data_IF_742153558559
#
_entry.id   IF_742153558559
#
_cell.length_a   1.000
_cell.length_b   1.000
_cell.length_c   1.000
_cell.angle_alpha   90.00
_cell.angle_beta   90.00
_cell.angle_gamma   90.00
#
_symmetry.space_group_name_H-M   'P 1'
#
loop_
_entity.id
_entity.type
_entity.pdbx_description
1 polymer ?
#
# COMPACT_ATOMS: atom_id res chain seq x y z
N UNK A 1 10.62 57.17 29.51
CA UNK A 1 8.99 57.26 29.45
C UNK A 1 8.94 55.65 28.57
N UNK A 2 8.27 54.70 29.14
CA UNK A 2 7.87 53.46 28.28
C UNK A 2 6.47 54.16 27.62
N UNK A 3 6.29 54.16 26.03
CA UNK A 3 4.73 53.81 25.50
C UNK A 3 4.95 52.87 24.92
N UNK A 4 3.90 51.41 24.98
CA UNK A 4 3.87 50.20 25.01
C UNK A 4 2.93 50.10 23.46
N UNK A 5 3.24 50.24 22.39
CA UNK A 5 2.77 49.42 20.80
C UNK A 5 2.95 48.40 20.95
N UNK A 6 1.53 47.62 21.36
CA UNK A 6 1.26 46.40 21.39
C UNK A 6 1.39 45.74 19.97
N UNK A 7 2.29 44.89 20.13
CA UNK A 7 2.91 43.75 18.98
C UNK A 7 1.45 42.71 18.57
N UNK A 8 0.46 43.38 17.77
CA UNK A 8 -0.17 41.91 16.75
C UNK A 8 0.16 41.28 16.47
N UNK A 9 0.87 39.91 17.29
CA UNK A 9 1.62 38.81 16.83
C UNK A 9 0.94 37.97 15.49
N UNK A 10 1.13 38.17 14.45
CA UNK A 10 0.79 37.69 13.21
C UNK A 10 0.28 36.22 13.18
N UNK A 11 -1.05 36.24 12.63
CA UNK A 11 -1.16 34.76 12.19
C UNK A 11 0.09 34.01 11.66
N UNK A 12 0.61 33.31 12.55
CA UNK A 12 1.72 32.62 12.03
C UNK A 12 1.33 31.67 10.87
N UNK A 13 1.58 31.58 9.68
CA UNK A 13 1.67 30.47 8.76
C UNK A 13 0.85 29.35 8.88
N UNK A 14 0.13 29.52 8.13
CA UNK A 14 -1.01 27.81 7.63
C UNK A 14 0.15 26.44 7.59
N UNK A 15 0.52 26.03 8.51
CA UNK A 15 1.07 25.00 8.48
C UNK A 15 0.57 23.82 7.26
N UNK A 16 1.07 24.47 6.34
CA UNK A 16 0.62 23.41 5.38
C UNK A 16 1.48 22.43 5.73
N UNK A 17 1.03 21.57 6.52
CA UNK A 17 1.46 19.83 6.66
C UNK A 17 1.09 19.84 4.96
N UNK A 18 1.76 19.40 4.44
CA UNK A 18 2.15 18.41 2.89
C UNK A 18 2.12 16.97 3.84
N UNK A 19 1.09 16.40 3.58
CA UNK A 19 1.08 14.93 3.89
C UNK A 19 1.93 14.50 2.70
N UNK A 20 3.31 15.02 2.76
CA UNK A 20 4.06 14.03 1.59
C UNK A 20 4.00 12.36 2.28
N UNK A 21 3.39 11.92 2.61
CA UNK A 21 3.63 10.63 2.94
C UNK A 21 3.32 9.98 1.30
N UNK A 22 4.47 9.98 0.51
CA UNK A 22 4.60 9.09 -0.45
C UNK A 22 3.80 8.84 -1.19
N UNK A 23 3.31 8.89 -2.30
CA UNK A 23 2.26 8.25 -3.45
C UNK A 23 2.82 7.02 -3.36
N UNK A 24 4.17 6.77 -3.33
CA UNK A 24 4.91 5.43 -3.10
C UNK A 24 4.20 4.04 -2.32
N UNK A 25 3.42 4.53 -1.13
CA UNK A 25 2.62 3.91 -0.46
C UNK A 25 1.41 3.26 -0.91
N UNK A 26 0.63 3.57 -1.91
CA UNK A 26 -0.52 2.94 -2.62
C UNK A 26 0.01 1.86 -3.50
N UNK A 27 1.09 2.27 -4.27
CA UNK A 27 1.96 1.16 -5.79
C UNK A 27 2.31 0.09 -5.13
N UNK A 28 2.17 -0.19 -3.91
CA UNK A 28 3.01 -1.52 -3.42
C UNK A 28 1.53 -2.34 -2.38
N UNK A 29 0.21 -2.22 -2.53
CA UNK A 29 -0.64 -3.00 -2.40
C UNK A 29 -0.65 -3.97 -3.15
N UNK A 30 0.29 -5.27 -3.82
CA UNK A 30 0.12 -6.69 -4.03
C UNK A 30 -0.14 -7.24 -2.98
N UNK A 31 -1.85 -7.26 -3.14
CA UNK A 31 -2.97 -8.65 -3.31
C UNK A 31 -1.71 -9.82 -3.16
N UNK A 32 -0.66 -10.43 -1.94
CA UNK A 32 -0.25 -11.71 -1.81
C UNK A 32 -1.06 -12.29 -1.10
N UNK A 33 -2.07 -12.94 -1.52
CA UNK A 33 -3.06 -13.62 -0.87
C UNK A 33 -3.98 -14.61 -2.37
N UNK A 34 -3.91 -15.70 -2.83
CA UNK A 34 -4.08 -16.57 -2.91
C UNK A 34 -4.26 -17.70 -3.28
N UNK A 35 -3.94 -18.52 -4.62
CA UNK A 35 -4.45 -19.56 -4.85
C UNK A 35 -2.93 -20.82 -4.22
N UNK A 36 -3.56 -21.36 -3.35
CA UNK A 36 -2.53 -22.61 -2.87
C UNK A 36 -3.58 -23.64 -3.97
N UNK A 37 -1.93 -23.80 -4.71
CA UNK A 37 -2.40 -25.37 -5.33
C UNK A 37 -3.78 -25.99 -5.85
N UNK A 38 -4.21 -26.47 -6.95
CA UNK A 38 -4.56 -27.15 -7.53
C UNK A 38 -3.93 -28.25 -8.17
N UNK A 39 -2.89 -28.90 -7.55
CA UNK A 39 -2.26 -29.81 -7.83
C UNK A 39 -3.59 -31.10 -8.73
N UNK A 40 -3.36 -31.02 -9.96
CA UNK A 40 -3.98 -31.94 -10.98
C UNK A 40 -3.55 -33.16 -10.06
N UNK A 41 -4.07 -34.58 -10.09
CA UNK A 41 -3.58 -35.72 -10.00
C UNK A 41 -3.33 -36.14 -11.23
N UNK A 42 -2.35 -36.48 -12.05
CA UNK A 42 -2.14 -37.56 -12.98
C UNK A 42 -2.58 -38.52 -12.71
N UNK A 43 -3.42 -39.10 -13.94
CA UNK A 43 -4.27 -39.85 -13.99
C UNK A 43 -3.32 -41.17 -14.48
N UNK A 44 -3.13 -42.36 -13.83
CA UNK A 44 -2.60 -43.60 -14.06
C UNK A 44 -1.38 -44.04 -14.89
N UNK A 45 -0.06 -43.99 -14.36
CA UNK A 45 1.13 -44.79 -15.15
C UNK A 45 1.08 -45.68 -16.07
N UNK A 46 1.79 -45.36 -17.21
CA UNK A 46 2.16 -46.73 -18.12
C UNK A 46 3.25 -46.24 -18.38
N UNK A 47 4.29 -46.98 -17.99
CA UNK A 47 5.98 -46.50 -18.11
C UNK A 47 6.26 -46.40 -19.48
N UNK A 48 6.58 -45.11 -19.37
CA UNK A 48 7.50 -44.61 -20.75
C UNK A 48 9.26 -44.32 -20.50
N UNK A 49 9.86 -43.92 -21.02
CA UNK A 49 11.31 -43.76 -20.91
C UNK A 49 11.98 -42.42 -20.41
N UNK A 50 13.05 -42.83 -19.59
CA UNK A 50 13.63 -41.75 -18.80
C UNK A 50 14.30 -40.71 -19.84
N UNK A 51 14.16 -39.60 -20.33
CA UNK A 51 15.03 -38.45 -20.47
C UNK A 51 13.84 -37.35 -19.71
N UNK A 52 13.97 -36.83 -18.71
CA UNK A 52 13.38 -36.01 -17.85
C UNK A 52 13.07 -34.94 -18.63
N UNK A 53 11.38 -34.86 -19.69
CA UNK A 53 11.31 -33.41 -20.21
C UNK A 53 10.48 -33.02 -19.20
N UNK A 54 10.90 -32.07 -18.86
CA UNK A 54 10.26 -30.75 -17.80
C UNK A 54 8.53 -31.24 -17.99
N UNK A 55 7.96 -31.79 -16.80
CA UNK A 55 6.80 -31.75 -16.58
C UNK A 55 5.71 -30.82 -17.64
N UNK A 56 5.80 -29.60 -17.46
CA UNK A 56 5.15 -28.59 -17.50
C UNK A 56 4.96 -28.90 -19.31
N UNK A 57 6.60 -28.72 -19.88
CA UNK A 57 7.01 -28.52 -21.36
C UNK A 57 6.11 -29.61 -21.91
N UNK A 58 6.32 -31.10 -20.86
CA UNK A 58 5.59 -32.19 -21.61
C UNK A 58 4.03 -32.13 -21.62
N UNK A 59 3.76 -31.89 -20.56
CA UNK A 59 2.08 -31.44 -20.25
C UNK A 59 0.99 -30.53 -21.52
N UNK A 60 2.19 -29.30 -21.74
CA UNK A 60 1.97 -28.57 -22.74
C UNK A 60 2.15 -29.07 -24.40
N UNK A 61 3.21 -30.08 -24.46
CA UNK A 61 3.45 -30.50 -26.05
C UNK A 61 2.25 -31.41 -26.41
N UNK A 62 1.88 -32.29 -25.26
CA UNK A 62 1.17 -33.57 -25.86
C UNK A 62 -0.73 -33.09 -25.95
N UNK A 63 -0.71 -32.07 -24.58
CA UNK A 63 -1.84 -31.07 -24.98
C UNK A 63 -2.11 -30.99 -26.40
N UNK A 64 -1.30 -29.73 -27.37
CA UNK A 64 -1.03 -29.69 -27.94
C UNK A 64 -1.13 -30.49 -29.70
N UNK A 65 -0.90 -31.88 -28.73
CA UNK A 65 -1.03 -33.07 -29.84
C UNK A 65 -2.27 -33.58 -29.91
N UNK A 66 -3.01 -33.38 -28.76
CA UNK A 66 -4.05 -34.08 -28.38
C UNK A 66 -5.46 -33.25 -29.33
N UNK A 67 -5.03 -31.88 -28.91
CA UNK A 67 -6.04 -30.82 -29.70
C UNK A 67 -5.71 -30.94 -31.37
N UNK A 68 -4.96 -30.88 -31.64
CA UNK A 68 -4.79 -30.92 -33.37
C UNK A 68 -5.45 -32.39 -33.58
N UNK A 69 -5.12 -33.44 -32.96
CA UNK A 69 -5.75 -34.64 -33.47
C UNK A 69 -7.48 -35.16 -33.23
N UNK A 70 -8.11 -34.16 -32.40
CA UNK A 70 -9.21 -33.97 -31.98
C UNK A 70 -10.11 -33.26 -32.84
N UNK A 71 -11.09 -33.94 -33.31
CA UNK A 71 -11.74 -33.07 -34.17
C UNK A 71 -12.85 -32.32 -33.54
N UNK A 72 -13.40 -31.42 -34.36
CA UNK A 72 -14.29 -29.81 -34.60
C UNK A 72 -15.30 -30.15 -33.46
N UNK A 73 -15.62 -30.02 -32.45
CA UNK A 73 -17.12 -30.14 -31.98
C UNK A 73 -16.98 -31.19 -30.63
N UNK A 74 -15.66 -32.00 -30.57
CA UNK A 74 -15.49 -32.99 -29.37
C UNK A 74 -15.89 -32.37 -28.00
N UNK A 75 -16.62 -33.42 -27.36
CA UNK A 75 -16.63 -32.99 -26.23
C UNK A 75 -15.73 -32.18 -25.10
N UNK A 76 -15.13 -33.07 -25.49
CA UNK A 76 -13.55 -33.12 -24.50
C UNK A 76 -13.01 -32.00 -24.68
N UNK A 77 -12.70 -31.10 -26.30
CA UNK A 77 -12.32 -29.83 -26.74
C UNK A 77 -12.29 -28.80 -26.09
N UNK A 78 -13.45 -28.41 -25.37
CA UNK A 78 -13.32 -26.89 -24.38
C UNK A 78 -12.62 -27.48 -22.94
N UNK A 79 -12.85 -28.85 -22.38
CA UNK A 79 -11.58 -29.16 -21.37
C UNK A 79 -10.16 -29.14 -21.58
N UNK A 80 -9.60 -29.26 -22.86
CA UNK A 80 -8.22 -29.38 -23.61
C UNK A 80 -7.93 -27.86 -23.66
N UNK A 81 -9.10 -26.95 -24.46
CA UNK A 81 -8.96 -25.37 -24.30
C UNK A 81 -8.66 -24.98 -23.15
N UNK A 82 -9.29 -25.25 -22.02
CA UNK A 82 -9.17 -24.94 -20.88
C UNK A 82 -8.01 -25.32 -19.80
N UNK A 83 -7.35 -26.03 -19.96
CA UNK A 83 -6.11 -26.83 -19.47
C UNK A 83 -4.63 -25.76 -20.25
N UNK A 84 -4.80 -25.64 -21.26
CA UNK A 84 -3.78 -24.82 -22.43
C UNK A 84 -3.84 -23.22 -21.80
N UNK A 85 -4.64 -23.23 -21.24
CA UNK A 85 -5.29 -21.57 -21.09
C UNK A 85 -4.67 -21.49 -19.43
N UNK A 86 -4.91 -22.02 -18.88
CA UNK A 86 -4.14 -22.08 -17.38
C UNK A 86 -2.51 -22.39 -17.54
N UNK A 87 -2.28 -23.33 -18.41
CA UNK A 87 -0.78 -23.97 -18.47
C UNK A 87 -0.01 -22.42 -18.84
N UNK A 88 -0.44 -21.84 -20.31
CA UNK A 88 0.30 -20.38 -20.81
C UNK A 88 -0.02 -19.47 -19.70
N UNK A 89 -1.06 -19.54 -19.02
CA UNK A 89 -1.15 -18.48 -17.46
C UNK A 89 -0.12 -18.20 -16.75
N UNK A 90 0.35 -19.49 -16.29
CA UNK A 90 1.54 -19.81 -15.26
C UNK A 90 2.86 -19.90 -15.95
N UNK A 91 3.07 -20.29 -17.20
CA UNK A 91 3.75 -19.96 -18.08
C UNK A 91 4.46 -18.94 -18.58
N UNK A 92 3.13 -18.11 -18.37
CA UNK A 92 3.83 -16.38 -18.39
C UNK A 92 3.71 -15.75 -17.36
N UNK A 93 3.27 -15.98 -16.29
CA UNK A 93 3.71 -15.69 -15.12
C UNK A 93 5.03 -15.64 -14.33
N UNK A 94 5.77 -17.40 -15.00
CA UNK A 94 7.27 -17.41 -15.05
C UNK A 94 8.43 -16.73 -15.83
N UNK A 95 7.64 -16.45 -16.79
CA UNK A 95 8.64 -15.79 -18.28
C UNK A 95 8.45 -14.54 -18.39
N UNK A 96 7.23 -13.93 -18.45
CA UNK A 96 6.83 -13.14 -18.86
C UNK A 96 6.32 -12.37 -20.28
N UNK A 97 6.49 -13.71 -20.72
CA UNK A 97 6.18 -13.85 -22.23
C UNK A 97 4.94 -12.82 -22.74
N UNK A 98 4.90 -12.31 -23.38
CA UNK A 98 3.55 -11.85 -23.98
C UNK A 98 2.66 -12.70 -24.82
N UNK A 99 4.02 -13.35 -25.76
CA UNK A 99 3.23 -14.60 -26.21
C UNK A 99 2.22 -15.52 -26.01
N UNK A 100 3.08 -16.17 -24.57
CA UNK A 100 2.06 -16.99 -24.13
C UNK A 100 0.90 -16.35 -23.05
N UNK A 101 1.06 -15.30 -22.97
CA UNK A 101 -0.06 -14.61 -22.00
C UNK A 101 -1.46 -14.30 -23.14
N UNK A 102 -1.56 -14.13 -24.67
CA UNK A 102 -1.56 -14.44 -25.59
C UNK A 102 -2.63 -15.26 -26.31
N UNK A 103 -1.50 -16.38 -25.84
CA UNK A 103 -1.78 -17.77 -25.54
C UNK A 103 -2.76 -18.60 -24.75
N UNK A 104 -2.71 -18.14 -24.11
CA UNK A 104 -3.52 -18.13 -22.52
C UNK A 104 -4.88 -17.48 -22.51
N UNK A 105 -4.83 -16.16 -23.33
CA UNK A 105 -6.43 -15.51 -23.60
C UNK A 105 -7.29 -16.50 -24.85
N UNK A 106 -6.14 -16.84 -26.07
CA UNK A 106 -7.10 -17.28 -26.70
C UNK A 106 -7.80 -18.84 -26.49
N UNK A 107 -6.99 -19.22 -25.85
CA UNK A 107 -7.39 -21.18 -25.68
C UNK A 107 -8.44 -20.85 -24.57
N UNK A 108 -8.65 -19.68 -23.17
CA UNK A 108 -9.67 -19.75 -22.43
C UNK A 108 -10.74 -19.39 -23.05
N UNK A 109 -10.76 -18.18 -23.87
CA UNK A 109 -11.60 -18.05 -24.43
C UNK A 109 -12.05 -18.64 -25.80
N UNK A 110 -11.49 -19.71 -25.91
CA UNK A 110 -11.81 -21.02 -27.11
C UNK A 110 -12.82 -21.94 -26.17
N UNK A 111 -12.21 -22.11 -24.95
CA UNK A 111 -13.01 -23.25 -23.96
C UNK A 111 -14.16 -22.38 -23.36
N UNK A 112 -14.02 -21.08 -22.56
CA UNK A 112 -15.36 -20.53 -22.53
C UNK A 112 -16.55 -20.91 -23.70
N UNK A 113 -16.15 -20.39 -24.98
CA UNK A 113 -17.28 -20.06 -25.88
C UNK A 113 -18.27 -21.59 -26.30
N UNK A 114 -17.20 -22.61 -26.21
CA UNK A 114 -17.66 -24.04 -26.50
C UNK A 114 -18.12 -24.86 -25.14
N UNK A 115 -18.17 -23.91 -24.33
CA UNK A 115 -18.94 -24.52 -22.95
C UNK A 115 -20.25 -24.00 -23.07
N UNK A 116 -21.47 -24.52 -22.82
CA UNK A 116 -22.71 -23.99 -22.92
C UNK A 116 -22.94 -23.53 -21.20
N UNK A 117 -23.29 -22.35 -21.35
CA UNK A 117 -24.01 -22.01 -20.05
C UNK A 117 -24.93 -22.80 -18.77
N UNK A 118 -23.96 -23.40 -17.48
CA UNK A 118 -25.00 -23.53 -17.07
C UNK A 118 -24.25 -24.99 -16.60
N UNK A 119 -23.22 -25.28 -17.79
CA UNK A 119 -22.66 -26.65 -17.85
C UNK A 119 -21.37 -26.30 -16.36
N UNK A 120 -21.06 -27.28 -15.39
CA UNK A 120 -20.22 -27.10 -14.11
C UNK A 120 -18.66 -26.64 -14.52
N UNK A 121 -18.36 -27.20 -15.29
CA UNK A 121 -16.79 -26.23 -15.88
C UNK A 121 -17.14 -24.62 -16.32
N UNK A 122 -18.18 -24.17 -16.63
CA UNK A 122 -18.39 -22.91 -17.24
C UNK A 122 -18.11 -21.51 -16.44
N UNK A 123 -18.39 -22.05 -14.84
CA UNK A 123 -17.89 -20.74 -14.10
C UNK A 123 -16.19 -21.08 -14.03
N UNK A 124 -15.67 -22.15 -13.96
CA UNK A 124 -14.40 -21.72 -13.41
C UNK A 124 -13.48 -21.47 -14.40
N UNK A 125 -13.86 -21.77 -16.11
CA UNK A 125 -13.41 -21.30 -17.58
C UNK A 125 -13.49 -19.88 -17.17
N UNK A 126 -14.43 -19.31 -17.07
CA UNK A 126 -15.21 -17.86 -16.72
C UNK A 126 -13.95 -17.11 -16.22
N UNK A 127 -13.57 -17.88 -14.96
CA UNK A 127 -12.73 -17.22 -14.00
C UNK A 127 -11.31 -16.92 -14.77
N UNK A 128 -11.10 -18.22 -15.12
CA UNK A 128 -9.70 -18.19 -15.63
C UNK A 128 -9.43 -17.63 -16.56
N UNK A 129 -10.37 -17.29 -17.48
CA UNK A 129 -10.40 -16.04 -18.71
C UNK A 129 -10.33 -14.60 -17.80
N UNK A 130 -11.59 -14.60 -17.17
CA UNK A 130 -10.95 -12.96 -16.65
C UNK A 130 -9.67 -12.56 -15.81
N UNK A 131 -9.40 -13.99 -15.04
CA UNK A 131 -7.55 -13.61 -14.78
C UNK A 131 -6.76 -13.57 -15.62
N UNK A 132 -6.70 -14.18 -17.01
CA UNK A 132 -6.42 -14.08 -17.90
C UNK A 132 -6.21 -12.21 -18.42
N UNK A 133 -7.35 -11.88 -18.22
CA UNK A 133 -7.75 -10.80 -18.80
C UNK A 133 -6.87 -9.52 -17.79
N UNK A 134 -7.11 -9.50 -16.68
CA UNK A 134 -6.69 -8.82 -15.44
C UNK A 134 -5.07 -8.87 -15.81
N UNK A 135 -3.90 -10.08 -16.23
CA UNK A 135 -2.82 -10.10 -16.11
C UNK A 135 -2.70 -9.39 -17.15
N UNK A 136 -3.30 -8.96 -18.63
CA UNK A 136 -3.37 -8.21 -19.61
C UNK A 136 -3.41 -6.99 -19.23
N UNK A 137 -4.36 -6.54 -18.26
CA UNK A 137 -4.26 -5.08 -17.80
C UNK A 137 -3.29 -4.49 -16.74
N UNK A 138 -3.01 -5.90 -15.90
CA UNK A 138 -1.31 -5.66 -15.25
C UNK A 138 -0.43 -5.01 -16.07
N UNK A 139 0.06 -5.91 -17.29
CA UNK A 139 0.88 -5.89 -18.11
C UNK A 139 1.38 -4.15 -19.32
N UNK A 140 -0.59 -4.20 -19.36
CA UNK A 140 -0.45 -2.76 -20.80
C UNK A 140 -1.05 -1.73 -19.78
N UNK A 141 -2.10 -1.84 -19.07
CA UNK A 141 -2.50 -0.73 -18.43
C UNK A 141 -3.90 -0.29 -19.31
N UNK A 142 -4.39 -1.40 -20.55
CA UNK A 142 -5.57 -1.11 -21.27
C UNK A 142 -7.08 -1.72 -20.77
N UNK A 143 -7.98 -0.04 -20.17
CA UNK A 143 -8.89 -0.45 -19.54
C UNK A 143 -9.93 -1.78 -20.14
N UNK A 144 -9.76 -1.53 -21.31
CA UNK A 144 -10.83 -2.72 -22.21
C UNK A 144 -10.53 -4.21 -21.46
N UNK A 145 -9.27 -4.54 -21.18
CA UNK A 145 -8.67 -5.73 -20.92
C UNK A 145 -9.26 -5.97 -19.07
N UNK A 146 -9.53 -4.74 -18.60
CA UNK A 146 -10.56 -4.85 -16.81
C UNK A 146 -12.02 -5.04 -17.40
N UNK A 147 -11.89 -4.32 -18.44
CA UNK A 147 -13.44 -4.46 -18.65
C UNK A 147 -14.23 -5.84 -18.88
N UNK A 148 -13.15 -6.56 -19.85
CA UNK A 148 -12.85 -8.12 -20.34
C UNK A 148 -13.23 -9.08 -19.04
N UNK A 149 -12.25 -8.77 -18.12
CA UNK A 149 -12.30 -9.71 -16.58
C UNK A 149 -13.98 -9.18 -15.85
N UNK A 150 -14.17 -8.09 -15.89
CA UNK A 150 -15.49 -7.73 -15.31
C UNK A 150 -16.63 -8.40 -16.05
N UNK A 151 -16.72 -8.34 -17.45
CA UNK A 151 -17.50 -8.79 -17.64
C UNK A 151 -17.87 -10.41 -17.61
N UNK A 152 -16.46 -11.40 -17.70
CA UNK A 152 -16.91 -12.86 -17.08
C UNK A 152 -16.76 -13.34 -16.15
N UNK A 153 -16.27 -12.17 -15.17
CA UNK A 153 -16.62 -12.47 -13.20
C UNK A 153 -17.84 -12.40 -13.32
N UNK A 154 -18.61 -11.52 -13.72
CA UNK A 154 -20.41 -10.80 -13.73
C UNK A 154 -20.77 -12.25 -14.22
N UNK A 155 -20.57 -12.44 -15.67
CA UNK A 155 -21.54 -13.54 -16.20
C UNK A 155 -21.24 -14.76 -15.13
N UNK A 156 -20.19 -15.03 -14.59
CA UNK A 156 -19.46 -16.34 -13.59
C UNK A 156 -20.78 -16.49 -12.70
N UNK A 157 -20.87 -15.51 -12.13
CA UNK A 157 -22.07 -15.09 -10.49
C UNK A 157 -22.93 -15.32 -10.88
N UNK A 158 -23.64 -14.80 -12.20
CA UNK A 158 -25.12 -14.80 -12.73
C UNK A 158 -25.65 -16.04 -12.77
N UNK A 159 -24.61 -16.52 -13.39
CA UNK A 159 -24.97 -18.51 -13.43
C UNK A 159 -24.90 -19.17 -12.49
N UNK A 160 -24.28 -18.95 -11.50
CA UNK A 160 -23.93 -20.00 -10.35
C UNK A 160 -25.08 -19.67 -9.45
N UNK A 161 -25.46 -20.88 -9.26
CA UNK A 161 -26.45 -20.46 -7.81
C UNK A 161 -26.23 -19.96 -6.30
N UNK A 162 -27.21 -19.43 -5.67
CA UNK A 162 -26.71 -19.00 -4.06
C UNK A 162 -26.19 -20.01 -3.66
N UNK A 163 -25.04 -20.11 -2.42
CA UNK A 163 -24.36 -21.20 -2.07
C UNK A 163 -23.50 -22.08 -2.66
N UNK A 164 -23.09 -21.76 -3.90
CA UNK A 164 -21.96 -22.82 -4.47
C UNK A 164 -20.75 -22.39 -4.10
N UNK A 165 -19.88 -23.00 -3.43
CA UNK A 165 -18.47 -22.23 -2.98
C UNK A 165 -17.48 -21.54 -4.27
N UNK A 166 -17.57 -22.00 -5.24
CA UNK A 166 -17.61 -21.12 -6.57
C UNK A 166 -17.25 -19.71 -6.22
N UNK A 167 -18.63 -19.33 -6.06
CA UNK A 167 -19.06 -17.99 -6.21
C UNK A 167 -18.16 -17.09 -5.07
N UNK A 168 -17.11 -17.65 -4.22
CA UNK A 168 -16.36 -16.87 -2.91
C UNK A 168 -15.51 -16.22 -4.20
N UNK A 169 -15.02 -17.11 -4.82
CA UNK A 169 -13.59 -16.65 -5.72
C UNK A 169 -14.05 -15.94 -6.73
N UNK A 170 -15.35 -16.17 -7.17
CA UNK A 170 -15.63 -14.94 -7.91
C UNK A 170 -15.76 -13.58 -7.71
N UNK A 171 -16.45 -13.59 -6.32
CA UNK A 171 -16.20 -12.25 -5.92
C UNK A 171 -15.16 -12.03 -5.58
N UNK A 172 -14.01 -12.50 -5.08
CA UNK A 172 -12.89 -11.85 -4.93
C UNK A 172 -12.37 -11.38 -6.79
N UNK A 173 -12.62 -12.20 -7.10
CA UNK A 173 -11.81 -11.18 -8.49
C UNK A 173 -12.19 -9.84 -9.28
N UNK A 174 -14.19 -10.12 -8.55
CA UNK A 174 -15.03 -8.77 -9.16
C UNK A 174 -14.50 -7.28 -8.24
N UNK A 175 -13.91 -8.34 -6.57
CA UNK A 175 -13.29 -7.04 -6.10
C UNK A 175 -12.04 -7.09 -6.12
N UNK A 176 -11.06 -7.06 -7.32
CA UNK A 176 -10.06 -6.90 -7.58
C UNK A 176 -10.11 -6.14 -8.93
N UNK A 177 -10.71 -6.58 -9.54
CA UNK A 177 -11.19 -5.82 -11.08
C UNK A 177 -12.12 -4.27 -11.04
N UNK A 178 -13.09 -4.32 -9.89
CA UNK A 178 -13.78 -3.20 -9.74
C UNK A 178 -12.71 -2.41 -8.95
N UNK A 179 -11.79 -2.69 -8.53
CA UNK A 179 -11.12 -2.14 -7.32
C UNK A 179 -9.54 -1.53 -8.40
N UNK A 180 -9.13 -2.06 -9.13
CA UNK A 180 -8.10 -1.83 -10.13
C UNK A 180 -8.58 -0.71 -10.70
N UNK A 181 -10.21 -0.75 -11.42
CA UNK A 181 -10.76 -0.15 -12.22
C UNK A 181 -11.19 1.43 -11.54
N UNK A 182 -11.60 1.43 -10.07
CA UNK A 182 -11.70 2.43 -9.66
C UNK A 182 -10.16 3.37 -9.45
N UNK A 183 -9.17 2.26 -9.11
CA UNK A 183 -7.70 3.36 -8.88
C UNK A 183 -7.39 4.11 -10.39
N UNK A 184 -8.20 3.27 -11.17
CA UNK A 184 -7.26 3.64 -12.87
C UNK A 184 -8.43 4.79 -13.34
N UNK A 185 -9.29 4.97 -13.05
CA UNK A 185 -10.52 5.81 -13.50
C UNK A 185 -11.00 7.10 -12.16
N UNK A 186 -10.70 6.88 -10.90
CA UNK A 186 -11.14 7.56 -9.84
C UNK A 186 -12.68 7.58 -10.08
N UNK A 187 -13.34 6.42 -10.33
CA UNK A 187 -15.30 6.53 -10.49
C UNK A 187 -15.62 5.68 -9.15
N UNK A 188 -16.59 6.55 -8.52
CA UNK A 188 -16.99 6.31 -7.13
C UNK A 188 -17.83 5.14 -7.13
N UNK A 189 -18.41 4.87 -8.49
CA UNK A 189 -19.35 3.82 -8.77
C UNK A 189 -18.68 2.56 -8.48
N UNK A 190 -17.79 1.82 -9.71
CA UNK A 190 -16.57 1.10 -8.87
C UNK A 190 -16.14 0.70 -8.11
N UNK A 191 -15.60 1.62 -7.17
CA UNK A 191 -15.42 1.59 -5.50
C UNK A 191 -16.60 1.18 -4.60
N UNK A 192 -18.00 1.72 -5.36
CA UNK A 192 -19.09 0.74 -4.66
C UNK A 192 -19.64 -0.87 -5.14
N UNK A 193 -19.53 -0.66 -6.50
CA UNK A 193 -19.23 -2.45 -6.58
C UNK A 193 -17.90 -2.87 -5.96
N UNK A 194 -17.08 -2.67 -5.90
CA UNK A 194 -15.89 -3.32 -5.10
C UNK A 194 -16.20 -3.19 -3.22
N UNK A 195 -16.85 -2.38 -2.88
CA UNK A 195 -17.49 -2.53 -1.39
C UNK A 195 -18.66 -3.63 -1.42
N UNK A 196 -19.51 -3.51 -2.53
CA UNK A 196 -20.51 -4.41 -2.16
C UNK A 196 -20.01 -5.97 -2.23
N UNK A 197 -19.28 -6.22 -3.38
CA UNK A 197 -18.75 -7.75 -4.00
C UNK A 197 -18.03 -7.97 -2.66
N UNK A 198 -17.39 -7.17 -1.67
CA UNK A 198 -16.19 -7.74 -0.87
C UNK A 198 -17.43 -7.91 0.85
N UNK A 199 -18.22 -7.27 0.80
CA UNK A 199 -19.30 -6.99 1.92
C UNK A 199 -20.16 -8.55 1.60
N UNK A 200 -20.48 -8.72 0.25
CA UNK A 200 -20.80 -10.48 0.00
C UNK A 200 -20.17 -11.09 0.09
N UNK A 201 -18.58 -11.01 -0.03
CA UNK A 201 -17.60 -12.07 0.66
C UNK A 201 -17.64 -12.25 1.62
N UNK A 202 -17.32 -11.54 2.73
CA UNK A 202 -17.07 -12.02 4.06
C UNK A 202 -18.72 -12.19 4.76
N UNK A 203 -19.65 -11.59 4.04
CA UNK A 203 -21.03 -12.65 4.48
C UNK A 203 -21.40 -14.12 4.03
N UNK A 204 -20.53 -14.37 3.32
CA UNK A 204 -20.53 -15.62 2.59
C UNK A 204 -19.26 -16.57 3.22
N UNK A 205 -18.84 -16.01 4.25
CA UNK A 205 -17.36 -17.03 4.52
C UNK A 205 -17.33 -16.92 5.78
N UNK A 206 -16.98 -18.44 6.07
CA UNK A 206 -17.38 -19.14 7.70
C UNK A 206 -16.28 -18.01 8.49
N UNK A 207 -16.45 -17.70 9.85
CA UNK A 207 -15.82 -16.96 10.19
C UNK A 207 -14.43 -17.59 10.97
N UNK A 208 -14.67 -19.06 10.92
CA UNK A 208 -12.78 -19.60 10.97
C UNK A 208 -12.11 -19.46 9.79
N UNK A 209 -12.68 -19.07 9.10
CA UNK A 209 -11.26 -18.63 7.35
C UNK A 209 -10.31 -17.87 7.69
N UNK A 210 -9.19 -18.28 7.35
CA UNK A 210 -8.21 -17.48 7.60
C UNK A 210 -7.96 -16.24 6.43
N UNK A 211 -8.61 -16.29 5.75
CA UNK A 211 -8.84 -15.19 4.74
C UNK A 211 -10.11 -14.45 5.14
N UNK A 212 -10.63 -14.51 6.25
CA UNK A 212 -11.84 -13.45 6.44
C UNK A 212 -10.74 -12.18 7.23
N UNK A 213 -9.97 -12.02 7.77
CA UNK A 213 -9.56 -11.48 8.27
C UNK A 213 -8.53 -9.96 6.95
N UNK A 214 -8.61 -10.52 5.83
CA UNK A 214 -8.15 -9.98 4.72
C UNK A 214 -8.73 -9.18 4.40
N UNK A 215 -10.06 -10.02 3.70
CA UNK A 215 -11.66 -9.43 3.29
C UNK A 215 -11.87 -7.80 4.09
N UNK A 216 -12.10 -8.01 5.42
CA UNK A 216 -11.46 -7.50 6.18
C UNK A 216 -11.04 -6.27 6.00
N UNK A 217 -9.64 -6.10 5.91
CA UNK A 217 -8.99 -5.28 5.41
C UNK A 217 -8.81 -4.60 4.84
N UNK A 218 -9.59 -5.55 3.11
CA UNK A 218 -9.57 -4.80 2.18
C UNK A 218 -10.55 -3.84 2.15
N UNK A 219 -11.99 -4.17 2.63
CA UNK A 219 -12.83 -3.21 3.17
C UNK A 219 -12.47 -1.98 3.47
N UNK A 220 -11.54 -2.31 4.75
CA UNK A 220 -11.32 -1.22 5.77
C UNK A 220 -10.37 -0.14 4.80
N UNK A 221 -9.65 -0.46 3.68
CA UNK A 221 -8.99 0.47 2.47
C UNK A 221 -9.78 0.88 1.77
N UNK A 222 -11.09 0.65 0.91
CA UNK A 222 -12.13 1.10 0.20
C UNK A 222 -13.26 2.00 0.99
N UNK A 223 -13.43 1.71 2.11
CA UNK A 223 -14.02 2.79 2.98
C UNK A 223 -13.09 4.17 3.39
N UNK A 224 -12.04 3.96 3.48
CA UNK A 224 -11.32 5.19 3.39
C UNK A 224 -10.88 5.89 2.28
N UNK A 225 -10.59 5.26 1.37
CA UNK A 225 -10.71 6.20 0.06
C UNK A 225 -11.94 6.80 0.01
N UNK A 226 -13.05 5.99 -0.31
CA UNK A 226 -14.26 6.43 0.04
C UNK A 226 -14.93 7.78 0.33
N UNK A 227 -13.63 7.80 1.96
CA UNK A 227 -14.14 8.82 2.68
C UNK A 227 -12.81 9.58 2.43
N UNK A 228 -11.73 9.76 1.63
CA UNK A 228 -10.45 10.71 0.87
C UNK A 228 -11.83 11.30 -0.41
N UNK A 229 -13.04 11.04 -0.96
CA UNK A 229 -13.05 11.20 -1.67
C UNK A 229 -14.39 12.03 -1.51
N UNK A 230 -15.21 11.73 -0.61
CA UNK A 230 -16.76 12.23 0.01
C UNK A 230 -16.34 13.36 1.03
N UNK A 231 -15.71 12.36 2.50
CA UNK A 231 -15.54 13.22 3.34
C UNK A 231 -16.66 12.92 4.50
N UNK A 232 -17.06 11.81 4.01
CA UNK A 232 -18.24 10.92 4.78
C UNK A 232 -17.70 10.58 6.08
N UNK A 233 -17.61 11.02 7.30
CA UNK A 233 -17.20 10.72 8.84
C UNK A 233 -17.84 9.35 8.83
N UNK A 234 -19.16 8.73 8.67
CA UNK A 234 -19.49 7.41 8.83
C UNK A 234 -18.43 5.70 7.83
N UNK A 235 -17.82 6.64 6.87
CA UNK A 235 -17.07 5.80 6.31
C UNK A 235 -15.73 5.69 6.68
N UNK A 236 -15.47 6.82 7.17
CA UNK A 236 -14.13 6.55 8.24
C UNK A 236 -13.90 5.58 9.29
N UNK A 237 -15.24 6.04 10.07
CA UNK A 237 -15.65 5.24 11.26
C UNK A 237 -15.88 3.91 10.55
N UNK A 238 -16.49 3.22 9.04
CA UNK A 238 -16.29 1.98 8.94
C UNK A 238 -15.10 1.03 8.65
N UNK A 239 -14.59 2.44 7.84
CA UNK A 239 -12.64 1.48 7.70
C UNK A 239 -12.25 1.46 8.89
N UNK A 240 -12.38 2.28 10.31
CA UNK A 240 -11.78 1.61 11.63
C UNK A 240 -12.11 0.47 12.12
N UNK A 241 -13.68 0.27 12.07
CA UNK A 241 -14.02 -0.69 12.15
C UNK A 241 -14.12 -2.35 11.71
N UNK A 242 -14.01 -2.02 10.72
CA UNK A 242 -13.01 -3.06 8.99
C UNK A 242 -12.07 -3.16 10.25
N UNK A 243 -10.86 -2.49 9.90
CA UNK A 243 -9.39 -2.30 10.66
C UNK A 243 -9.33 -3.40 11.99
N UNK A 244 -10.14 -2.99 12.80
CA UNK A 244 -10.86 -3.68 13.97
C UNK A 244 -10.91 -5.22 14.07
N UNK A 245 -11.15 -5.09 13.78
CA UNK A 245 -12.11 -6.76 13.09
C UNK A 245 -10.96 -7.80 12.17
N UNK A 246 -10.16 -7.00 11.15
CA UNK A 246 -9.24 -7.66 10.71
C UNK A 246 -8.11 -7.80 12.00
N UNK A 247 -7.91 -7.42 12.49
CA UNK A 247 -6.41 -6.89 13.64
C UNK A 247 -6.88 -8.10 14.51
N UNK A 248 -8.24 -8.11 15.17
CA UNK A 248 -8.43 -8.89 16.48
C UNK A 248 -8.55 -10.86 15.54
N UNK A 249 -8.83 -10.78 14.36
CA UNK A 249 -8.96 -12.35 13.59
C UNK A 249 -7.43 -12.46 13.24
N UNK A 250 -6.68 -11.27 13.65
CA UNK A 250 -5.12 -12.15 13.31
C UNK A 250 -4.51 -12.96 14.45
N UNK A 251 -4.05 -14.16 14.11
CA UNK A 251 -3.29 -14.75 15.17
C UNK A 251 -1.87 -14.01 15.87
N UNK A 252 -1.75 -14.09 17.05
CA UNK A 252 -0.66 -13.08 17.55
C UNK A 252 1.06 -13.12 16.99
N UNK A 253 1.25 -14.10 16.08
CA UNK A 253 2.60 -15.53 15.70
C UNK A 253 2.27 -14.75 14.43
N UNK A 254 1.13 -14.15 13.51
CA UNK A 254 1.60 -14.35 12.45
C UNK A 254 2.04 -13.14 11.42
N UNK A 255 2.91 -13.11 10.28
CA UNK A 255 3.54 -12.19 10.14
C UNK A 255 3.10 -10.79 10.26
N UNK A 256 1.88 -11.14 9.21
CA UNK A 256 0.90 -9.50 8.71
C UNK A 256 0.54 -8.65 10.11
N UNK A 257 0.44 -9.29 10.79
CA UNK A 257 -0.16 -8.49 11.91
C UNK A 257 0.23 -7.18 12.58
N UNK A 258 1.63 -7.37 12.11
CA UNK A 258 2.26 -6.06 12.22
C UNK A 258 1.92 -4.92 11.04
N UNK A 259 1.66 -5.35 10.16
CA UNK A 259 1.18 -4.46 9.23
C UNK A 259 -0.39 -4.02 9.27
N UNK A 260 -1.29 -4.96 9.68
CA UNK A 260 -2.19 -4.39 9.66
C UNK A 260 -2.74 -3.70 10.73
N UNK A 261 -1.77 -3.87 12.31
CA UNK A 261 -2.01 -2.76 13.23
C UNK A 261 -1.68 -1.94 12.89
N UNK A 262 -0.52 -1.26 12.32
CA UNK A 262 0.43 -0.16 11.59
C UNK A 262 -0.88 0.43 10.77
N UNK A 263 -1.80 -0.24 9.68
CA UNK A 263 -2.88 0.45 8.81
C UNK A 263 -3.65 1.06 9.69
N UNK A 264 -4.35 0.08 11.01
CA UNK A 264 -5.00 0.87 12.24
C UNK A 264 -4.75 2.28 12.57
N UNK A 265 -3.45 1.63 13.11
CA UNK A 265 -3.11 3.08 13.76
C UNK A 265 -2.95 4.42 12.60
N UNK A 266 -2.91 4.23 11.72
CA UNK A 266 -2.40 5.36 10.44
C UNK A 266 -3.87 5.66 10.11
N UNK A 267 -5.06 4.78 10.51
CA UNK A 267 -6.88 5.19 10.39
C UNK A 267 -7.09 6.23 11.47
N UNK A 268 -6.50 5.43 12.84
CA UNK A 268 -6.57 6.80 14.11
C UNK A 268 -6.17 7.75 13.63
N UNK A 269 -4.98 7.92 13.43
CA UNK A 269 -3.81 8.99 13.18
C UNK A 269 -4.64 10.14 12.09
N UNK A 270 -5.14 9.51 10.99
CA UNK A 270 -5.80 10.00 10.22
C UNK A 270 -7.45 11.23 10.88
N UNK A 271 -8.04 10.05 11.47
CA UNK A 271 -9.48 10.88 12.48
C UNK A 271 -8.64 11.61 12.99
N UNK A 272 -7.62 11.62 13.93
CA UNK A 272 -7.05 12.95 15.06
C UNK A 272 -6.99 13.91 14.01
N UNK A 273 -5.94 13.94 13.06
CA UNK A 273 -5.69 14.84 12.38
C UNK A 273 -7.22 15.88 11.97
N UNK A 274 -8.15 15.10 12.09
CA UNK A 274 -9.53 15.81 11.32
C UNK A 274 -10.53 16.03 12.44
N UNK A 275 -10.18 15.41 13.68
CA UNK A 275 -11.50 15.95 14.69
C UNK A 275 -10.61 16.51 16.00
N UNK A 276 -9.33 16.46 16.01
CA UNK A 276 -8.21 16.86 17.26
C UNK A 276 -8.59 15.70 18.44
N UNK A 277 -9.94 14.62 18.45
CA UNK A 277 -9.90 13.98 19.54
C UNK A 277 -8.28 13.15 20.03
N UNK A 278 -7.79 13.22 21.33
CA UNK A 278 -6.97 12.93 21.92
C UNK A 278 -6.82 11.14 21.81
N UNK A 279 -8.22 10.69 22.41
CA UNK A 279 -8.39 8.97 22.27
C UNK A 279 -8.04 8.89 20.93
N UNK A 280 -7.96 9.65 19.70
CA UNK A 280 -7.59 8.38 18.58
C UNK A 280 -5.94 8.95 18.84
N UNK A 281 -5.43 10.04 18.79
CA UNK A 281 -4.21 9.82 18.91
C UNK A 281 -3.64 8.81 20.12
N UNK A 282 -4.30 8.54 21.01
CA UNK A 282 -4.14 7.36 22.03
C UNK A 282 -3.97 6.01 21.30
N UNK A 283 -5.14 5.80 20.69
CA UNK A 283 -5.19 4.58 20.15
C UNK A 283 -4.47 4.36 19.02
N UNK A 284 -3.89 5.48 18.24
CA UNK A 284 -2.71 5.57 17.04
C UNK A 284 -1.40 5.33 17.76
N UNK A 285 -0.92 5.57 18.78
CA UNK A 285 0.35 5.64 19.32
C UNK A 285 0.42 4.07 19.93
N UNK A 286 -0.69 3.30 20.68
CA UNK A 286 -0.89 1.98 20.90
C UNK A 286 -0.97 1.28 19.62
N UNK A 287 -1.22 1.37 18.89
CA UNK A 287 -1.35 0.33 17.71
C UNK A 287 0.03 0.28 17.01
N UNK A 288 0.86 1.49 16.89
CA UNK A 288 2.32 1.99 16.19
C UNK A 288 2.71 1.26 17.05
N UNK A 289 3.08 1.10 18.58
CA UNK A 289 4.05 0.88 19.38
C UNK A 289 3.77 -0.69 19.13
N UNK A 290 2.27 -1.97 19.09
CA UNK A 290 2.23 -2.77 18.52
C UNK A 290 2.96 -3.44 17.38
N UNK A 291 2.39 -2.68 16.68
CA UNK A 291 3.27 -3.19 15.06
C UNK A 291 4.77 -2.98 15.15
N UNK A 292 5.46 -1.70 15.94
CA UNK A 292 6.59 -2.22 15.53
C UNK A 292 7.28 -3.22 16.77
N UNK A 293 6.56 -3.53 18.26
CA UNK A 293 7.10 -5.00 18.84
C UNK A 293 7.19 -6.09 17.87
N UNK A 294 6.28 -6.05 17.08
CA UNK A 294 6.14 -7.62 16.23
C UNK A 294 7.44 -7.07 14.74
N UNK A 295 8.18 -6.32 14.66
CA UNK A 295 8.59 -6.13 13.31
C UNK A 295 10.48 -5.71 13.98
N UNK A 296 10.82 -6.82 13.14
CA UNK A 296 12.76 -6.50 13.37
C UNK A 296 13.22 -5.40 12.97
N UNK A 297 14.16 -5.00 13.72
CA UNK A 297 15.15 -3.98 13.32
C UNK A 297 15.76 -4.16 11.77
N UNK A 298 15.85 -5.02 11.39
CA UNK A 298 16.16 -5.25 9.55
C UNK A 298 15.16 -5.36 8.85
N UNK A 299 13.68 -5.37 9.14
CA UNK A 299 12.58 -5.61 8.29
C UNK A 299 12.36 -3.52 7.78
N UNK A 300 12.58 -3.35 6.61
CA UNK A 300 12.08 -2.42 5.75
C UNK A 300 10.83 -0.98 6.48
N UNK A 301 10.36 -2.14 6.82
CA UNK A 301 8.90 -1.05 7.83
C UNK A 301 9.71 -0.53 9.11
N UNK A 302 10.69 -0.93 9.61
CA UNK A 302 11.16 -0.87 10.78
C UNK A 302 11.18 0.68 10.89
N UNK A 303 12.12 1.61 10.04
CA UNK A 303 12.21 3.05 9.77
C UNK A 303 10.88 3.70 9.82
N UNK A 304 9.97 3.21 9.03
CA UNK A 304 8.79 4.07 8.79
C UNK A 304 8.06 3.93 10.06
N UNK A 305 7.66 2.61 10.85
CA UNK A 305 6.99 2.52 11.87
C UNK A 305 7.72 3.62 12.89
N UNK A 306 8.98 3.59 13.63
CA UNK A 306 9.54 4.71 13.88
C UNK A 306 9.32 5.91 13.84
N UNK A 307 9.46 6.54 12.36
CA UNK A 307 9.14 7.87 12.20
C UNK A 307 7.33 7.82 12.20
N UNK A 308 6.88 7.30 11.85
CA UNK A 308 5.07 7.31 12.25
C UNK A 308 4.91 7.96 13.74
N UNK A 309 5.50 6.79 15.01
CA UNK A 309 5.66 7.05 16.03
C UNK A 309 6.07 8.54 16.60
N UNK A 310 7.31 8.93 16.64
CA UNK A 310 7.86 10.32 16.43
C UNK A 310 7.42 11.24 16.20
N UNK A 311 6.26 11.36 15.05
CA UNK A 311 5.45 12.01 14.91
C UNK A 311 3.99 12.41 15.38
N UNK A 312 3.43 10.96 15.66
CA UNK A 312 2.62 11.20 17.04
C UNK A 312 3.14 11.48 18.77
N UNK A 313 4.27 11.21 18.87
CA UNK A 313 4.62 11.48 20.17
C UNK A 313 4.77 13.27 20.02
N UNK A 314 4.94 13.47 19.05
CA UNK A 314 5.40 15.23 18.61
C UNK A 314 3.76 16.30 18.85
N UNK A 315 2.69 15.16 18.15
CA UNK A 315 1.44 15.62 18.17
C UNK A 315 1.01 15.62 19.83
N UNK A 316 1.31 14.69 20.54
CA UNK A 316 0.96 14.15 21.98
C UNK A 316 1.56 15.23 22.74
N UNK A 317 2.69 15.83 22.54
CA UNK A 317 3.48 16.64 23.08
C UNK A 317 2.76 18.51 22.79
N UNK A 318 2.23 18.38 21.56
CA UNK A 318 1.67 19.94 21.52
C UNK A 318 0.46 20.12 22.38
N UNK A 319 -0.17 18.94 21.99
CA UNK A 319 -1.19 18.74 22.87
C UNK A 319 -1.08 18.67 24.22
N UNK A 320 -0.32 17.93 25.49
CA UNK A 320 -0.31 18.07 26.42
C UNK A 320 0.65 18.99 27.21
N UNK A 321 1.84 19.74 26.60
CA UNK A 321 2.97 20.11 26.68
C UNK A 321 3.75 19.15 27.52
N UNK A 322 3.65 18.02 27.85
CA UNK A 322 4.66 16.77 28.63
C UNK A 322 5.65 16.75 27.49
N UNK A 323 6.79 17.17 28.09
CA UNK A 323 7.92 17.18 27.70
C UNK A 323 8.89 15.96 27.51
N UNK A 324 8.34 14.52 27.77
CA UNK A 324 8.51 13.25 27.64
C UNK A 324 8.30 12.80 26.41
N UNK A 325 7.33 13.17 26.08
CA UNK A 325 6.44 12.84 24.36
C UNK A 325 7.47 13.38 23.00
N UNK A 326 8.29 14.25 23.97
CA UNK A 326 9.52 14.93 22.88
C UNK A 326 10.38 14.23 23.22
N UNK A 327 10.73 13.58 23.82
CA UNK A 327 11.88 12.99 24.52
C UNK A 327 11.94 11.38 23.63
N UNK A 328 10.68 11.04 23.66
CA UNK A 328 10.44 9.80 22.85
C UNK A 328 10.66 10.22 21.59
N UNK A 329 9.45 11.07 20.62
CA UNK A 329 9.67 11.73 19.92
C UNK A 329 11.30 11.29 18.89
N UNK A 330 12.31 12.49 20.22
CA UNK A 330 13.73 12.02 19.43
C UNK A 330 14.45 10.98 19.38
N UNK A 331 14.17 9.70 20.21
CA UNK A 331 14.18 8.65 20.59
C UNK A 331 14.02 7.59 19.33
N UNK A 332 12.64 7.99 18.89
CA UNK A 332 11.95 7.05 17.60
C UNK A 332 12.56 7.94 16.42
N UNK A 333 12.82 9.11 16.28
CA UNK A 333 13.44 9.99 14.94
C UNK A 333 14.84 9.49 14.53
N UNK A 334 15.77 9.05 15.99
CA UNK A 334 17.10 8.55 16.01
C UNK A 334 16.82 7.11 15.73
N UNK A 335 16.44 6.34 15.69
CA UNK A 335 15.84 5.05 15.62
C UNK A 335 15.67 4.66 14.02
N UNK A 336 15.00 5.56 13.45
CA UNK A 336 14.54 5.74 12.09
C UNK A 336 15.61 5.90 11.62
N UNK A 337 16.27 6.96 12.10
CA UNK A 337 17.98 7.65 11.40
C UNK A 337 19.18 6.61 10.98
N UNK A 338 19.05 5.55 12.60
CA UNK A 338 19.96 4.95 12.22
C UNK A 338 20.13 3.41 11.46
N UNK A 339 18.14 3.02 11.33
CA UNK A 339 18.23 2.38 10.55
C UNK A 339 17.62 2.76 9.04
N UNK A 340 18.00 3.82 8.57
CA UNK A 340 18.59 3.93 7.08
C UNK A 340 19.70 4.05 6.88
N UNK A 341 20.10 3.52 5.15
CA UNK A 341 20.99 3.25 4.83
C UNK A 341 21.79 4.83 4.22
N UNK A 342 23.07 4.98 4.25
CA UNK A 342 23.11 5.91 2.93
C UNK A 342 22.89 6.14 2.00
N UNK A 343 22.22 7.45 1.25
CA UNK A 343 21.69 7.30 0.01
C UNK A 343 20.44 7.00 -0.05
N UNK A 344 19.47 6.04 0.99
CA UNK A 344 18.30 6.02 0.63
C UNK A 344 17.40 7.37 0.78
N UNK A 345 16.41 7.12 -0.19
CA UNK A 345 15.62 8.54 -0.16
C UNK A 345 14.89 9.54 0.57
N UNK A 346 14.56 8.44 1.71
CA UNK A 346 14.14 8.99 2.88
C UNK A 346 14.95 10.08 3.88
N UNK A 347 16.38 9.57 3.62
CA UNK A 347 17.43 10.15 4.65
C UNK A 347 17.50 11.64 5.11
N UNK A 348 17.50 12.27 4.28
CA UNK A 348 17.08 14.27 4.22
C UNK A 348 15.88 14.37 4.54
N UNK A 349 14.82 13.45 4.48
CA UNK A 349 13.56 13.85 5.43
C UNK A 349 13.67 13.49 6.96
N UNK A 350 14.29 12.38 7.35
CA UNK A 350 14.58 11.94 8.86
C UNK A 350 15.66 13.13 9.26
N UNK A 351 16.62 13.59 9.12
CA UNK A 351 17.33 14.74 9.29
C UNK A 351 16.45 15.76 9.24
N UNK A 352 15.83 15.83 8.42
CA UNK A 352 14.67 17.40 8.72
C UNK A 352 13.81 16.84 9.60
N UNK A 353 13.23 15.95 10.04
CA UNK A 353 12.61 15.36 11.12
C UNK A 353 12.98 15.59 12.61
N UNK A 354 14.44 15.83 12.78
CA UNK A 354 15.00 15.18 13.82
C UNK A 354 15.43 16.89 14.32
N UNK A 355 15.67 17.97 12.89
CA UNK A 355 15.56 18.98 13.10
C UNK A 355 14.44 19.82 13.86
N UNK A 356 13.13 19.61 13.58
CA UNK A 356 12.02 19.92 13.67
C UNK A 356 12.14 19.67 15.25
N UNK A 357 11.51 18.08 15.67
CA UNK A 357 11.81 17.65 17.27
C UNK A 357 13.01 18.56 18.15
N UNK A 358 14.16 18.80 17.65
CA UNK A 358 15.13 20.25 18.31
C UNK A 358 14.79 20.79 18.57
N UNK A 359 14.21 21.69 17.53
CA UNK A 359 13.77 23.00 17.50
C UNK A 359 12.49 23.18 18.63
N UNK A 360 11.19 22.26 18.54
CA UNK A 360 10.44 22.27 18.85
C UNK A 360 10.80 21.75 20.68
N UNK A 361 12.13 21.49 20.92
CA UNK A 361 12.81 21.15 22.48
C UNK A 361 13.14 22.01 22.43
N UNK A 362 14.47 23.03 21.80
CA UNK A 362 14.76 24.16 22.17
C UNK A 362 13.79 25.40 22.21
N UNK A 363 12.63 25.92 21.44
CA UNK A 363 11.96 26.77 22.39
C UNK A 363 11.13 26.72 23.16
N UNK A 364 11.29 25.63 24.09
CA UNK A 364 10.72 25.38 25.38
C UNK A 364 11.84 25.17 26.61
N UNK A 365 13.06 24.80 26.26
CA UNK A 365 14.13 24.33 26.93
C UNK A 365 14.82 25.71 27.15
N UNK A 366 15.43 26.15 26.27
CA UNK A 366 16.17 27.35 26.11
C UNK A 366 17.67 26.50 25.86
N UNK A 367 18.06 25.35 25.47
CA UNK A 367 19.31 24.88 25.58
C UNK A 367 20.08 25.11 24.32
N UNK A 368 21.11 25.87 24.67
CA UNK A 368 22.11 26.01 23.00
C UNK A 368 21.87 24.96 22.32
N UNK A 369 22.34 23.50 23.18
CA UNK A 369 22.78 22.32 23.11
C UNK A 369 21.33 21.45 21.96
N UNK A 370 20.38 21.88 21.90
CA UNK A 370 19.46 21.28 21.10
C UNK A 370 19.28 22.66 19.72
N UNK A 371 19.52 23.89 20.13
CA UNK A 371 19.56 24.47 19.09
C UNK A 371 20.69 24.28 17.76
N UNK A 372 21.81 23.57 18.22
CA UNK A 372 23.22 23.32 17.78
C UNK A 372 22.97 21.81 17.15
N UNK A 373 21.94 21.34 17.84
CA UNK A 373 21.68 19.80 17.28
C UNK A 373 20.60 20.15 16.04
N UNK A 374 19.80 20.77 15.84
CA UNK A 374 18.98 21.23 15.58
C UNK A 374 19.38 21.82 13.84
N UNK A 375 20.39 22.74 14.06
CA UNK A 375 21.48 23.26 12.98
C UNK A 375 21.95 21.69 12.04
N UNK A 376 22.64 21.03 12.63
CA UNK A 376 23.34 19.69 11.93
C UNK A 376 22.98 19.24 11.49
N UNK A 377 21.72 18.43 12.06
CA UNK A 377 20.53 17.79 11.35
C UNK A 377 20.04 18.70 10.32
N UNK A 378 19.88 20.13 10.04
CA UNK A 378 19.25 20.92 8.85
C UNK A 378 20.17 21.20 7.70
N UNK A 379 21.94 21.08 8.44
CA UNK A 379 22.91 20.62 7.58
C UNK A 379 22.62 19.40 6.68
N UNK A 380 22.50 17.99 7.23
CA UNK A 380 22.92 16.59 6.96
C UNK A 380 21.57 16.44 6.16
N UNK A 381 20.35 17.47 6.40
CA UNK A 381 19.28 17.09 5.36
C UNK A 381 19.09 17.51 4.07
N UNK A 382 20.14 19.08 4.49
CA UNK A 382 20.16 19.54 2.62
C UNK A 382 21.54 18.65 2.10
N UNK A 383 22.52 18.21 2.90
CA UNK A 383 23.96 17.65 2.43
C UNK A 383 23.26 15.91 1.71
N UNK A 384 22.14 15.65 2.07
CA UNK A 384 21.53 14.36 1.82
C UNK A 384 20.70 14.24 0.86
N UNK A 385 19.90 15.90 0.17
CA UNK A 385 19.26 16.24 -0.39
C UNK A 385 19.67 16.13 -2.51
N UNK A 386 19.15 15.49 -3.15
CA UNK A 386 19.74 15.52 -4.58
C UNK A 386 19.25 16.76 -5.07
N UNK A 387 20.48 17.43 -5.87
CA UNK A 387 19.86 18.85 -6.08
C UNK A 387 18.64 19.24 -7.03
N UNK A 388 18.69 17.92 -7.69
CA UNK A 388 16.72 17.95 -7.94
C UNK A 388 15.77 17.72 -7.30
N UNK A 389 15.60 17.04 -6.56
CA UNK A 389 14.95 17.32 -5.70
C UNK A 389 13.67 18.68 -5.39
N UNK A 390 12.36 18.07 -5.34
CA UNK A 390 11.72 19.04 -5.15
C UNK A 390 11.14 20.03 -3.90
N UNK A 391 12.15 19.27 -2.72
CA UNK A 391 11.75 19.46 -1.31
C UNK A 391 13.68 20.16 -0.99
N UNK A 392 14.34 20.62 -2.01
CA UNK A 392 15.84 21.15 -1.54
C UNK A 392 15.16 22.56 -1.06
N UNK A 393 14.59 23.51 -1.64
CA UNK A 393 14.40 24.93 -1.06
C UNK A 393 13.87 24.89 -0.07
N UNK A 394 12.66 24.21 0.27
CA UNK A 394 12.21 24.26 1.79
C UNK A 394 13.00 23.73 2.72
N UNK A 395 14.07 22.65 2.36
CA UNK A 395 15.16 22.37 3.46
C UNK A 395 16.27 23.17 3.10
N UNK A 396 16.73 24.43 2.18
CA UNK A 396 17.25 25.37 2.29
C UNK A 396 16.64 26.25 3.32
N UNK A 397 15.49 26.46 3.10
CA UNK A 397 14.99 27.94 3.84
C UNK A 397 15.00 27.23 5.20
N UNK A 398 14.30 25.77 5.81
CA UNK A 398 14.98 25.68 7.06
C UNK A 398 15.97 25.96 7.64
N UNK A 399 17.21 25.58 6.95
CA UNK A 399 18.64 25.62 7.35
C UNK A 399 18.45 27.25 7.59
N UNK A 400 18.43 27.98 7.05
CA UNK A 400 18.58 29.85 6.58
C UNK A 400 17.85 30.01 8.20
N UNK A 401 16.73 29.25 8.60
CA UNK A 401 15.79 29.76 9.59
C UNK A 401 16.53 29.52 11.07
N UNK A 402 17.43 28.36 11.02
CA UNK A 402 18.08 27.64 12.00
C UNK A 402 19.25 28.51 11.78
N UNK A 403 19.98 29.29 11.21
CA UNK A 403 21.04 29.85 11.22
C UNK A 403 20.35 31.35 11.89
N UNK A 404 19.06 31.90 11.43
CA UNK A 404 18.65 32.95 12.16
C UNK A 404 18.66 32.84 12.94
N UNK A 405 18.08 32.30 14.21
CA UNK A 405 17.83 31.91 15.01
C UNK A 405 19.25 31.60 16.10
N UNK A 406 20.29 31.10 15.86
CA UNK A 406 21.39 30.99 16.29
C UNK A 406 22.14 32.48 16.09
N UNK A 407 22.26 33.44 14.92
CA UNK A 407 22.25 34.56 15.58
C UNK A 407 21.96 35.33 16.09
N UNK A 408 20.62 35.39 16.47
CA UNK A 408 19.92 36.27 17.27
C UNK A 408 20.15 36.03 18.66
N UNK A 409 20.65 34.46 19.04
CA UNK A 409 21.27 34.33 20.49
C UNK A 409 22.57 34.04 20.59
N UNK A 410 23.89 33.95 19.44
CA UNK A 410 24.90 34.52 19.99
C UNK A 410 25.44 35.60 19.54
N UNK A 411 24.80 36.64 18.41
CA UNK A 411 25.55 37.81 18.07
C UNK A 411 26.37 37.75 16.67
N UNK A 412 27.32 36.53 16.63
CA UNK A 412 28.19 36.45 16.04
C UNK A 412 27.52 36.83 14.38
N UNK A 413 28.43 38.00 13.91
CA UNK A 413 28.18 38.32 12.52
C UNK A 413 29.44 37.92 11.55
N UNK A 414 29.96 36.85 11.95
CA UNK A 414 30.66 35.88 11.08
C UNK A 414 29.82 35.05 10.39
N UNK A 415 28.91 34.35 10.55
CA UNK A 415 28.04 33.53 10.29
C UNK A 415 26.88 34.40 8.86
N UNK A 416 26.78 36.02 8.94
CA UNK A 416 25.93 36.74 7.92
C UNK A 416 26.69 36.42 6.69
N UNK A 417 28.01 36.34 6.37
CA UNK A 417 28.71 35.87 5.56
C UNK A 417 28.87 34.46 4.38
N UNK A 418 28.63 33.79 5.56
CA UNK A 418 28.03 32.51 5.36
C UNK A 418 26.42 32.50 4.68
N UNK A 419 25.61 32.50 5.33
CA UNK A 419 24.34 32.41 3.98
C UNK A 419 24.11 33.89 3.20
N UNK A 420 24.62 34.51 3.00
CA UNK A 420 24.98 35.45 1.90
C UNK A 420 25.60 34.95 0.71
N UNK A 421 26.77 34.05 1.06
CA UNK A 421 27.40 33.63 -0.03
C UNK A 421 27.36 31.97 -0.32
N UNK A 422 26.06 31.45 -0.26
CA UNK A 422 25.27 29.91 -0.78
C UNK A 422 25.31 30.61 -2.27
N UNK A 423 25.81 29.94 -3.14
CA UNK A 423 25.03 30.39 -4.30
C UNK A 423 24.21 30.26 -5.12
N UNK A 424 23.49 31.06 -5.07
CA UNK A 424 22.19 31.01 -5.67
C UNK A 424 22.27 32.03 -7.16
N UNK A 425 23.17 32.73 -6.93
CA UNK A 425 23.12 33.99 -8.10
C UNK A 425 24.40 33.28 -9.46
N UNK A 426 23.90 32.90 -9.75
CA UNK A 426 24.80 32.69 -11.85
C UNK A 426 23.35 32.91 -12.66
N UNK A 427 22.70 33.95 -12.25
CA UNK A 427 22.33 34.60 -14.08
C UNK A 427 23.46 35.66 -14.60
N UNK A 428 24.00 34.54 -15.50
CA UNK A 428 24.31 35.63 -16.76
C UNK A 428 24.91 34.72 -18.04
#
# INVERSE_FOLDING_TARGET
MYEQVEEVTSKSSESTYLFSCTNDTVDKWHVKGGLESIRISPFGTRDLDRSVEDPEAATLKYTLQAIAATPDGHPDLPQMHGALGVLYTDKYRNTGSIEDLGAALGYNLAAVAATPIGHPDWNGRCQNLAVSYTEKYKLTGEIQSLEGALRYNLAAVAATPEGDHSLSDSYINLVISYTDKYQRTGDLEDLGEALKYNLIAISTTPSSHLSLAERQENVAGLYMDKYRQIGDSEDLEASIRHDLLAVAMTPENHPILSSRQFNLALSFSYRYSQTDDLKDLEAALKYKLLALANTSDGHPAFGIQCQSLATSYIDRYRRTGDINNLEDALKFNMTALRATPEGHPDLAGRYHNLATAYSDRYQRSGYSEDLEANLRNNIAAVSATPDDDPMLPTRLQNLAASYTDRFRRTGDLQLQKAILNSPGDTTA
#
